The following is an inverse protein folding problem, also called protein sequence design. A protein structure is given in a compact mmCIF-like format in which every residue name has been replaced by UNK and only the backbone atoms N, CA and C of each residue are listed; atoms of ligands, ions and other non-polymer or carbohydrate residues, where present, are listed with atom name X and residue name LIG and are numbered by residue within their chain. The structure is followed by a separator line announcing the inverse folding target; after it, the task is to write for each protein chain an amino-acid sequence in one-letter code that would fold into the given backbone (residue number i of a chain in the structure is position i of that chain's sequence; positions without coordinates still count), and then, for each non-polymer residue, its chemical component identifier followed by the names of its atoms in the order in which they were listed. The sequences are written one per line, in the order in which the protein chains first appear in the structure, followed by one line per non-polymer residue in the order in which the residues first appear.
data_IF_816980234881
#
_entry.id   IF_816980234881
#
_cell.length_a   1.000
_cell.length_b   1.000
_cell.length_c   1.000
_cell.angle_alpha   90.00
_cell.angle_beta   90.00
_cell.angle_gamma   90.00
#
_symmetry.space_group_name_H-M   'P 1'
#
loop_
_entity.id
_entity.type
_entity.pdbx_description
1 polymer ?
#
# COMPACT_ATOMS: atom_id res chain seq x y z
N UNK A 1 -15.63 -2.18 27.26
CA UNK A 1 -15.25 -3.26 26.57
C UNK A 1 -14.32 -4.44 27.01
N UNK A 2 -14.66 -5.72 26.46
CA UNK A 2 -13.85 -6.54 27.29
C UNK A 2 -12.60 -6.57 26.30
N UNK A 3 -11.36 -7.12 27.13
CA UNK A 3 -9.86 -6.66 26.35
C UNK A 3 -10.11 -7.96 25.20
N UNK A 4 -9.39 -7.25 23.61
CA UNK A 4 -9.44 -8.04 22.73
C UNK A 4 -8.40 -9.40 23.11
N UNK A 5 -9.03 -11.26 22.81
CA UNK A 5 -8.55 -12.26 23.27
C UNK A 5 -7.48 -12.32 22.08
N UNK A 6 -6.39 -12.32 23.01
CA UNK A 6 -4.80 -12.60 22.28
C UNK A 6 -4.26 -14.33 21.77
N UNK A 7 -4.63 -14.20 20.75
CA UNK A 7 -3.88 -16.05 20.23
C UNK A 7 -2.79 -16.08 19.72
N UNK A 8 -2.05 -17.10 19.61
CA UNK A 8 -0.94 -17.20 19.03
C UNK A 8 -1.19 -16.94 17.10
N UNK A 9 0.01 -16.32 16.92
CA UNK A 9 0.32 -15.75 15.64
C UNK A 9 0.77 -16.76 14.60
N UNK A 10 1.32 -16.14 13.62
CA UNK A 10 2.04 -16.53 12.96
C UNK A 10 3.29 -15.43 12.04
N UNK A 11 4.56 -15.69 11.90
CA UNK A 11 5.47 -14.66 11.75
C UNK A 11 5.14 -14.54 10.06
N UNK A 12 4.82 -15.11 9.60
CA UNK A 12 4.30 -15.08 7.98
C UNK A 12 2.52 -15.21 7.61
N UNK A 13 2.26 -14.65 6.83
CA UNK A 13 2.80 -13.41 5.72
C UNK A 13 3.19 -11.97 6.89
N UNK A 14 3.58 -10.77 6.12
CA UNK A 14 3.97 -9.72 6.49
C UNK A 14 2.98 -8.89 6.88
N UNK A 15 2.63 -8.14 7.47
CA UNK A 15 1.36 -7.28 7.46
C UNK A 15 -0.07 -7.70 8.25
N UNK A 16 -0.90 -7.38 8.19
CA UNK A 16 -2.34 -7.72 8.44
C UNK A 16 -2.69 -8.92 7.65
N UNK A 17 -3.35 -10.34 8.21
CA UNK A 17 -3.95 -11.12 7.44
C UNK A 17 -5.07 -11.59 8.05
N UNK A 18 -6.41 -11.19 7.20
CA UNK A 18 -7.47 -11.90 7.27
C UNK A 18 -7.72 -13.53 7.11
N UNK A 19 -8.45 -14.13 8.04
CA UNK A 19 -8.63 -15.57 7.53
C UNK A 19 -9.80 -16.42 7.60
N UNK A 20 -11.10 -15.27 7.88
CA UNK A 20 -12.37 -15.49 7.71
C UNK A 20 -12.56 -15.60 9.22
N UNK A 21 -11.79 -15.85 10.35
CA UNK A 21 -11.68 -16.25 11.87
C UNK A 21 -11.21 -14.70 12.80
N UNK A 22 -10.26 -14.22 11.99
CA UNK A 22 -9.38 -13.25 13.06
C UNK A 22 -8.34 -12.74 11.87
N UNK A 23 -7.65 -11.82 12.56
CA UNK A 23 -6.41 -10.74 12.02
C UNK A 23 -5.25 -11.33 12.15
N UNK A 24 -4.04 -11.65 11.96
CA UNK A 24 -3.23 -11.93 12.14
C UNK A 24 -1.77 -11.03 11.45
N UNK A 25 -1.40 -9.98 12.68
CA UNK A 25 -0.39 -9.17 12.43
C UNK A 25 0.57 -9.49 13.04
N UNK A 26 1.70 -9.36 11.73
CA UNK A 26 3.23 -9.71 11.54
C UNK A 26 4.34 -8.50 11.10
N UNK A 27 4.99 -8.10 12.15
CA UNK A 27 5.90 -6.57 11.71
C UNK A 27 7.37 -7.36 11.85
N UNK A 28 8.17 -6.99 10.76
CA UNK A 28 9.83 -7.48 11.04
C UNK A 28 10.00 -5.87 11.70
N UNK A 29 10.88 -6.21 12.47
CA UNK A 29 11.74 -5.52 13.53
C UNK A 29 12.95 -6.18 14.01
N UNK A 30 14.06 -5.61 13.73
CA UNK A 30 15.18 -6.75 14.01
C UNK A 30 15.38 -5.97 15.57
N UNK A 31 15.75 -4.54 15.80
CA UNK A 31 16.19 -3.69 16.46
C UNK A 31 15.30 -3.30 17.94
N UNK A 32 14.27 -3.47 17.42
CA UNK A 32 12.90 -3.24 18.30
C UNK A 32 12.65 -3.74 20.03
N UNK A 33 12.56 -3.22 20.71
CA UNK A 33 12.73 -3.77 22.04
C UNK A 33 11.02 -4.25 22.33
N UNK A 34 9.88 -3.45 21.91
CA UNK A 34 8.78 -3.40 21.94
C UNK A 34 7.85 -2.98 20.51
N UNK A 35 6.87 -3.62 20.62
CA UNK A 35 5.87 -2.76 19.22
C UNK A 35 4.41 -3.34 19.67
N UNK A 36 3.87 -2.64 19.08
CA UNK A 36 2.33 -2.03 19.48
C UNK A 36 1.71 -2.06 18.37
N UNK A 37 0.92 -2.73 18.04
CA UNK A 37 -0.50 -2.16 17.17
C UNK A 37 -1.62 -1.61 17.64
N UNK A 38 -1.69 -0.54 17.21
CA UNK A 38 -2.80 0.33 17.63
C UNK A 38 -4.23 0.13 16.69
N UNK A 39 -5.34 -0.29 17.10
CA UNK A 39 -6.40 -0.25 16.34
C UNK A 39 -7.43 1.02 16.15
N UNK A 40 -7.80 1.09 15.66
CA UNK A 40 -8.80 2.32 15.33
C UNK A 40 -9.93 2.06 14.06
N UNK A 41 -11.30 2.69 14.72
CA UNK A 41 -12.60 2.59 14.28
C UNK A 41 -12.52 3.30 12.81
N UNK A 42 -13.30 2.93 11.56
CA UNK A 42 -13.58 4.06 10.53
C UNK A 42 -13.46 5.24 10.52
N UNK A 43 -13.80 5.92 12.11
CA UNK A 43 -13.84 7.27 12.22
C UNK A 43 -12.46 7.75 12.73
N UNK A 44 -11.32 7.01 12.56
CA UNK A 44 -10.06 6.85 12.68
C UNK A 44 -9.95 7.53 14.89
N UNK A 45 -10.66 6.55 15.96
CA UNK A 45 -10.63 7.09 17.11
C UNK A 45 -10.19 5.67 17.29
N UNK A 46 -9.04 5.82 18.52
CA UNK A 46 -8.51 4.95 19.04
C UNK A 46 -9.22 3.96 19.51
N UNK A 47 -9.41 2.83 19.64
CA UNK A 47 -10.12 1.74 19.98
C UNK A 47 -9.32 0.78 20.74
N UNK A 48 -8.23 0.31 20.69
CA UNK A 48 -7.25 -0.43 21.88
C UNK A 48 -5.81 -0.58 21.03
N UNK A 49 -4.57 -0.71 21.96
CA UNK A 49 -3.67 -0.77 21.67
C UNK A 49 -2.91 -2.22 22.55
N UNK A 50 -2.28 -3.30 21.56
CA UNK A 50 -2.37 -4.92 21.23
C UNK A 50 -0.53 -4.37 21.28
N UNK A 51 0.23 -5.09 22.74
CA UNK A 51 1.29 -5.49 21.97
C UNK A 51 1.63 -6.76 21.45
N UNK A 52 2.69 -6.86 21.17
CA UNK A 52 3.17 -7.88 19.81
C UNK A 52 4.11 -8.44 21.20
N UNK A 53 3.23 -9.84 21.36
CA UNK A 53 4.20 -10.83 22.59
C UNK A 53 5.18 -11.65 21.84
N UNK A 54 5.04 -12.39 20.78
CA UNK A 54 5.26 -12.89 20.06
C UNK A 54 6.46 -12.67 19.17
N UNK A 55 7.51 -13.03 19.27
CA UNK A 55 8.92 -12.76 18.04
C UNK A 55 9.37 -14.00 17.89
N UNK A 56 9.49 -14.08 16.51
CA UNK A 56 10.84 -15.53 15.73
C UNK A 56 11.64 -14.77 14.39
N UNK A 57 12.58 -14.97 14.66
CA UNK A 57 13.83 -13.93 13.42
C UNK A 57 13.49 -12.78 13.47
N UNK A 58 13.07 -11.92 14.54
CA UNK A 58 12.92 -10.83 14.72
C UNK A 58 11.62 -9.89 14.08
N UNK A 59 10.52 -11.00 13.32
CA UNK A 59 9.37 -10.69 12.98
C UNK A 59 8.40 -10.59 14.61
N UNK A 60 8.09 -9.50 14.78
CA UNK A 60 6.74 -9.83 15.76
C UNK A 60 5.72 -10.17 15.72
N UNK A 61 4.55 -10.72 16.14
CA UNK A 61 3.26 -10.92 15.89
C UNK A 61 2.50 -11.54 16.82
N UNK A 62 1.16 -11.30 16.51
CA UNK A 62 -0.35 -11.48 17.61
C UNK A 62 -1.52 -11.64 16.49
N UNK A 63 -2.30 -12.93 17.12
CA UNK A 63 -3.24 -12.93 16.55
C UNK A 63 -4.43 -12.38 17.27
N UNK A 64 -5.30 -11.77 16.66
CA UNK A 64 -6.55 -11.29 17.22
C UNK A 64 -7.89 -11.98 16.47
N UNK A 65 -8.69 -12.83 17.49
CA UNK A 65 -10.14 -13.16 16.95
C UNK A 65 -10.61 -12.50 16.81
N UNK A 66 -11.93 -13.09 15.85
CA UNK A 66 -13.35 -12.27 15.66
C UNK A 66 -14.11 -12.37 16.55
N UNK A 67 -14.36 -13.83 17.03
CA UNK A 67 -15.47 -14.49 18.25
C UNK A 67 -15.81 -13.58 19.40
N UNK A 68 -14.78 -13.02 19.56
CA UNK A 68 -14.86 -12.43 20.72
C UNK A 68 -14.92 -10.86 20.68
N UNK A 69 -14.80 -9.94 19.66
CA UNK A 69 -14.86 -8.67 19.36
C UNK A 69 -15.13 -8.51 17.75
N UNK A 70 -16.55 -7.82 17.48
CA UNK A 70 -16.86 -7.78 16.30
C UNK A 70 -16.33 -6.45 15.43
N UNK A 71 -15.09 -5.45 16.16
CA UNK A 71 -14.34 -4.66 15.31
C UNK A 71 -13.37 -5.37 14.33
N UNK A 72 -12.63 -7.14 15.05
CA UNK A 72 -11.76 -8.08 14.66
C UNK A 72 -12.51 -7.91 13.03
N UNK A 73 -12.55 -7.49 12.12
CA UNK A 73 -12.59 -7.47 10.02
C UNK A 73 -12.10 -6.91 9.66
N UNK A 74 -12.57 -6.99 8.16
CA UNK A 74 -12.09 -6.18 6.85
C UNK A 74 -12.67 -4.76 7.35
N UNK A 75 -11.69 -3.85 7.21
CA UNK A 75 -12.23 -2.35 7.16
C UNK A 75 -11.36 -1.83 9.02
N UNK A 76 -11.33 -2.83 9.82
CA UNK A 76 -10.53 -2.73 10.64
C UNK A 76 -9.36 -1.40 10.39
N UNK A 77 -8.75 -0.20 10.96
CA UNK A 77 -7.95 0.71 10.83
C UNK A 77 -6.79 0.02 12.03
N UNK A 78 -5.31 0.34 11.21
CA UNK A 78 -4.18 0.20 12.41
C UNK A 78 -3.26 0.75 11.67
N UNK A 79 -2.20 1.35 12.70
CA UNK A 79 -0.86 1.52 12.44
C UNK A 79 -0.31 1.35 13.88
N UNK A 80 0.97 1.14 13.74
CA UNK A 80 1.80 0.31 14.76
C UNK A 80 2.72 1.82 15.61
N UNK A 81 2.95 1.47 16.84
CA UNK A 81 3.79 1.99 17.68
C UNK A 81 5.18 1.01 17.90
N UNK A 82 6.69 1.33 17.83
CA UNK A 82 7.57 0.79 18.08
C UNK A 82 8.68 1.29 18.58
N UNK A 83 9.10 0.73 20.27
CA UNK A 83 9.92 1.10 21.01
C UNK A 83 11.19 0.52 20.63
N UNK A 84 12.56 1.31 21.04
CA UNK A 84 14.13 0.74 20.59
C UNK A 84 15.10 1.72 20.93
N UNK A 85 15.79 1.56 20.40
CA UNK A 85 17.45 2.42 20.79
C UNK A 85 16.69 3.78 20.07
N UNK A 86 17.06 4.85 20.52
CA UNK A 86 17.69 6.59 20.02
C UNK A 86 18.74 6.82 19.47
N UNK A 87 19.47 6.22 18.62
CA UNK A 87 20.78 6.69 18.38
C UNK A 87 20.83 6.95 16.86
N UNK A 88 20.33 8.22 16.62
CA UNK A 88 20.47 8.59 15.07
C UNK A 88 22.24 8.35 14.40
N UNK A 89 22.63 8.70 15.21
CA UNK A 89 24.01 8.13 14.53
C UNK A 89 24.63 7.17 14.34
N UNK A 90 24.37 6.16 14.86
CA UNK A 90 24.31 4.84 14.94
C UNK A 90 22.91 4.50 13.52
N UNK A 91 21.75 4.88 13.17
CA UNK A 91 20.99 4.75 12.68
C UNK A 91 20.05 4.17 13.13
N UNK A 92 19.70 4.11 14.38
CA UNK A 92 18.40 3.53 15.34
C UNK A 92 17.25 4.93 15.41
N UNK A 93 16.28 5.21 15.41
CA UNK A 93 15.37 5.82 15.40
C UNK A 93 14.17 5.75 16.35
N UNK A 94 14.05 5.10 16.76
CA UNK A 94 12.61 4.61 17.54
C UNK A 94 12.30 5.57 18.24
N UNK A 95 10.99 5.76 18.25
CA UNK A 95 10.01 6.62 18.97
C UNK A 95 8.20 6.12 19.11
N UNK A 96 8.49 5.25 20.32
CA UNK A 96 7.27 5.06 20.83
C UNK A 96 5.75 5.72 20.75
N UNK A 97 6.30 7.29 20.50
CA UNK A 97 5.13 7.87 20.73
C UNK A 97 5.07 8.81 18.94
N UNK A 98 5.44 8.17 18.27
CA UNK A 98 4.52 7.99 16.72
C UNK A 98 4.13 6.91 16.00
N UNK A 99 2.63 7.11 15.69
CA UNK A 99 1.78 6.37 14.65
C UNK A 99 2.64 5.88 13.60
N UNK A 100 2.93 4.82 13.45
CA UNK A 100 3.70 3.76 12.31
C UNK A 100 2.80 3.73 11.21
N UNK A 101 3.35 3.50 9.99
CA UNK A 101 1.94 3.18 8.56
C UNK A 101 3.22 1.84 8.85
N UNK A 102 2.26 0.30 8.75
CA UNK A 102 2.39 -0.68 8.17
C UNK A 102 3.87 -0.82 6.76
N UNK A 103 4.89 -1.27 6.59
CA UNK A 103 5.10 -1.29 5.75
C UNK A 103 4.66 -2.17 4.32
N UNK A 104 3.70 -3.29 5.13
CA UNK A 104 3.22 -4.28 4.04
C UNK A 104 2.03 -3.65 3.94
N UNK A 105 1.13 -2.81 4.45
CA UNK A 105 0.01 -2.02 3.99
C UNK A 105 -0.72 -2.08 2.63
N UNK A 106 -1.63 -3.06 2.64
CA UNK A 106 -2.63 -3.48 1.43
C UNK A 106 -3.57 -2.31 0.80
N UNK A 107 -4.04 -1.64 1.75
CA UNK A 107 -4.97 -0.61 1.54
C UNK A 107 -4.58 0.36 2.95
N UNK A 108 -4.41 1.51 2.54
CA UNK A 108 -4.01 2.74 3.20
C UNK A 108 -5.16 3.58 2.85
N UNK A 109 -5.34 4.33 4.23
CA UNK A 109 -6.48 5.13 4.32
C UNK A 109 -5.81 6.83 5.64
N UNK A 110 -6.02 7.75 4.70
CA UNK A 110 -5.86 9.12 5.40
C UNK A 110 -7.15 9.54 5.94
N UNK A 111 -7.35 10.33 7.24
CA UNK A 111 -8.08 10.44 7.96
C UNK A 111 -8.80 12.30 7.07
N UNK A 112 -10.30 12.11 6.75
CA UNK A 112 -10.43 12.77 5.63
C UNK A 112 -10.93 14.69 6.71
N UNK A 113 -10.97 14.43 8.19
CA UNK A 113 -11.13 15.36 9.12
C UNK A 113 -9.36 16.10 9.31
N UNK A 114 -8.63 15.23 9.53
CA UNK A 114 -7.20 16.27 9.55
C UNK A 114 -6.20 15.08 8.80
N UNK A 115 -6.11 16.02 7.89
CA UNK A 115 -4.89 15.61 6.80
C UNK A 115 -3.52 15.28 7.60
N UNK A 116 -3.49 16.22 8.47
CA UNK A 116 -2.29 16.05 9.16
C UNK A 116 -2.23 15.33 10.39
N UNK A 117 -2.97 14.13 10.15
CA UNK A 117 -2.90 13.18 11.27
C UNK A 117 -1.75 11.72 10.63
N UNK A 118 -1.45 10.49 11.22
CA UNK A 118 -0.40 10.01 10.20
C UNK A 118 -1.56 8.92 9.58
N UNK A 119 -1.12 8.38 8.85
CA UNK A 119 -1.31 7.26 7.91
C UNK A 119 -2.06 6.18 8.81
N UNK A 120 -2.72 5.68 8.26
CA UNK A 120 -3.33 3.89 8.87
C UNK A 120 -3.66 2.77 7.90
N UNK A 121 -2.86 1.90 8.12
CA UNK A 121 -3.29 0.98 7.12
C UNK A 121 -4.57 0.57 7.25
N UNK A 122 -5.38 0.07 6.82
CA UNK A 122 -6.65 -1.28 6.82
C UNK A 122 -6.82 -2.40 6.20
N UNK A 123 -7.07 -3.41 7.58
CA UNK A 123 -7.54 -4.70 7.32
C UNK A 123 -8.17 -4.99 5.97
N UNK A 124 -7.66 -5.54 5.10
CA UNK A 124 -8.44 -6.30 3.95
C UNK A 124 -8.86 -7.75 3.43
N UNK A 125 -10.18 -8.22 3.20
CA UNK A 125 -10.52 -9.19 2.84
C UNK A 125 -9.56 -9.45 1.25
N UNK A 126 -9.17 -10.56 0.91
CA UNK A 126 -8.24 -10.77 -0.18
C UNK A 126 -8.46 -11.30 -1.00
N UNK A 127 -9.62 -11.66 -0.83
CA UNK A 127 -10.20 -12.49 -1.67
C UNK A 127 -10.14 -11.52 -3.48
N UNK A 128 -10.44 -12.03 -4.46
CA UNK A 128 -10.66 -11.82 -5.63
C UNK A 128 -10.73 -12.90 -6.44
N UNK A 129 -12.29 -12.65 -7.13
CA UNK A 129 -12.57 -13.67 -8.03
C UNK A 129 -11.37 -13.41 -9.58
N UNK A 130 -10.39 -14.17 -9.45
CA UNK A 130 -9.54 -14.02 -10.96
C UNK A 130 -10.31 -14.96 -11.96
N UNK A 131 -11.29 -15.92 -11.50
CA UNK A 131 -11.60 -16.63 -12.42
C UNK A 131 -10.51 -17.56 -13.47
N UNK A 132 -10.90 -17.66 -14.33
CA UNK A 132 -9.72 -18.66 -15.52
C UNK A 132 -8.37 -17.20 -16.12
N UNK A 133 -8.47 -16.38 -15.03
CA UNK A 133 -7.62 -15.37 -15.69
C UNK A 133 -5.98 -16.08 -15.53
N UNK A 134 -5.49 -15.74 -16.96
CA UNK A 134 -3.52 -16.23 -17.16
C UNK A 134 -2.93 -15.36 -17.35
N UNK A 135 -1.55 -15.43 -16.75
CA UNK A 135 -1.15 -14.25 -17.45
C UNK A 135 -0.23 -13.92 -18.76
N UNK A 136 -0.82 -13.35 -19.66
CA UNK A 136 0.40 -13.88 -21.01
C UNK A 136 1.47 -13.86 -21.21
N UNK A 137 2.32 -14.97 -22.23
CA UNK A 137 3.92 -15.59 -21.69
C UNK A 137 4.26 -14.94 -23.28
N UNK A 138 4.14 -13.26 -23.79
CA UNK A 138 4.81 -13.05 -24.87
C UNK A 138 6.38 -13.27 -24.50
N UNK A 139 6.96 -13.73 -26.08
CA UNK A 139 7.96 -14.03 -25.72
C UNK A 139 9.14 -12.85 -25.88
N UNK A 140 10.16 -12.69 -25.54
CA UNK A 140 10.88 -11.25 -25.12
C UNK A 140 11.20 -10.75 -27.03
N UNK A 141 11.20 -11.47 -28.00
CA UNK A 141 11.47 -10.71 -29.34
C UNK A 141 10.42 -10.42 -29.41
N UNK A 142 8.88 -11.15 -29.02
CA UNK A 142 7.46 -10.62 -29.99
C UNK A 142 7.05 -9.53 -29.25
N UNK A 143 7.56 -8.95 -27.88
CA UNK A 143 7.51 -7.77 -26.85
C UNK A 143 7.36 -6.73 -27.60
N UNK A 144 6.48 -5.89 -27.78
CA UNK A 144 6.21 -4.52 -27.75
C UNK A 144 6.03 -3.57 -26.72
N UNK A 145 7.11 -2.82 -26.04
CA UNK A 145 6.54 -2.30 -24.57
C UNK A 145 6.17 -0.90 -24.63
N UNK A 146 4.72 -0.57 -23.92
CA UNK A 146 4.06 0.48 -23.87
C UNK A 146 4.13 1.36 -23.05
N UNK A 147 5.02 2.05 -22.62
CA UNK A 147 4.84 2.79 -21.25
C UNK A 147 3.91 3.42 -21.45
N UNK A 148 3.35 4.07 -19.94
CA UNK A 148 1.80 4.89 -19.85
C UNK A 148 1.55 4.99 -18.20
N UNK A 149 1.23 6.54 -18.14
CA UNK A 149 0.54 6.98 -16.85
C UNK A 149 -0.90 6.36 -16.96
N UNK A 150 -1.46 5.41 -15.68
CA UNK A 150 -3.32 5.35 -15.72
C UNK A 150 -3.88 6.26 -16.26
N UNK A 151 -3.59 7.52 -15.42
CA UNK A 151 -4.95 9.00 -15.50
C UNK A 151 -4.13 9.71 -17.01
N UNK A 152 -3.00 9.88 -17.38
CA UNK A 152 -2.84 10.43 -18.55
C UNK A 152 -3.43 9.86 -19.72
N UNK A 153 -2.95 8.70 -19.57
CA UNK A 153 -3.50 8.01 -21.10
C UNK A 153 -5.04 7.93 -21.62
N UNK A 154 -6.06 8.37 -20.25
CA UNK A 154 -7.48 8.17 -20.91
C UNK A 154 -8.35 9.58 -20.26
N UNK A 155 -7.57 10.40 -19.65
CA UNK A 155 -7.79 11.53 -19.11
C UNK A 155 -8.91 12.10 -19.71
N UNK A 156 -8.20 12.45 -21.45
CA UNK A 156 -8.95 13.30 -22.23
C UNK A 156 -9.17 12.47 -23.63
N UNK A 157 -9.70 10.72 -23.44
CA UNK A 157 -10.21 10.25 -24.26
C UNK A 157 -11.65 10.24 -24.22
N UNK A 158 -12.33 10.47 -25.18
CA UNK A 158 -13.77 11.05 -25.54
C UNK A 158 -14.91 9.83 -25.59
N UNK A 159 -13.86 8.55 -25.81
CA UNK A 159 -14.83 7.40 -26.25
C UNK A 159 -15.05 6.78 -24.89
N UNK A 160 -14.08 7.23 -23.76
CA UNK A 160 -14.27 6.47 -22.58
C UNK A 160 -15.33 7.53 -21.91
N UNK A 161 -16.37 6.95 -21.06
CA UNK A 161 -16.93 7.41 -19.95
C UNK A 161 -16.73 8.76 -19.28
N UNK A 162 -16.69 9.78 -18.74
CA UNK A 162 -16.37 10.58 -18.28
C UNK A 162 -15.71 10.41 -16.68
N UNK A 163 -16.61 9.25 -16.12
CA UNK A 163 -17.01 8.64 -14.54
C UNK A 163 -15.17 7.69 -14.49
N UNK A 164 -15.00 7.18 -15.83
CA UNK A 164 -14.11 6.17 -15.71
C UNK A 164 -12.47 6.82 -16.67
N UNK A 165 -12.54 8.21 -16.81
CA UNK A 165 -11.14 8.72 -17.39
C UNK A 165 -10.38 8.71 -16.44
N UNK A 166 -8.95 8.64 -16.50
CA UNK A 166 -7.86 8.86 -15.63
C UNK A 166 -7.73 7.95 -14.47
N UNK A 167 -8.70 6.70 -14.61
CA UNK A 167 -8.77 5.21 -13.65
C UNK A 167 -8.26 3.73 -13.91
N UNK A 168 -7.96 3.54 -13.27
CA UNK A 168 -7.59 1.88 -13.62
C UNK A 168 -9.09 1.31 -14.64
N UNK A 169 -10.00 1.49 -14.16
CA UNK A 169 -11.08 1.28 -15.04
C UNK A 169 -11.10 1.66 -16.63
N UNK A 170 -10.38 3.01 -16.19
CA UNK A 170 -10.65 3.70 -17.58
C UNK A 170 -9.65 3.01 -18.54
N UNK A 171 -8.45 2.95 -18.00
CA UNK A 171 -7.60 1.89 -18.72
C UNK A 171 -8.02 0.32 -19.46
N UNK A 172 -8.63 -0.24 -18.22
CA UNK A 172 -9.59 -1.47 -18.61
C UNK A 172 -10.69 -1.49 -20.00
N UNK A 173 -11.15 -0.15 -20.24
CA UNK A 173 -12.27 -0.07 -20.78
C UNK A 173 -11.76 -0.10 -22.10
N UNK A 174 -12.87 -0.81 -23.30
CA UNK A 174 -12.81 -1.58 -24.59
C UNK A 174 -11.91 -0.64 -25.36
N UNK A 175 -12.47 0.59 -25.47
CA UNK A 175 -11.19 1.53 -26.29
C UNK A 175 -10.12 1.93 -25.72
N UNK A 176 -9.48 1.59 -24.74
CA UNK A 176 -8.44 1.53 -24.50
C UNK A 176 -7.74 0.50 -25.23
N UNK A 177 -8.12 -0.49 -24.84
CA UNK A 177 -8.04 -2.37 -25.15
C UNK A 177 -7.74 -1.92 -26.24
N UNK A 178 -8.84 -1.53 -27.31
CA UNK A 178 -9.08 -2.15 -28.66
C UNK A 178 -7.70 -0.57 -29.34
N UNK A 179 -7.44 0.39 -28.92
CA UNK A 179 -6.27 1.25 -29.07
C UNK A 179 -4.96 0.83 -29.21
N UNK A 180 -4.53 0.32 -27.62
CA UNK A 180 -3.18 -0.62 -27.46
C UNK A 180 -3.61 -2.01 -28.44
N UNK A 181 -4.43 -2.54 -28.68
CA UNK A 181 -4.18 -4.02 -29.40
C UNK A 181 -4.11 -3.12 -30.93
N UNK A 182 -4.66 -2.26 -31.12
CA UNK A 182 -4.42 -1.94 -32.89
C UNK A 182 -3.35 -1.21 -33.42
N UNK A 183 -2.30 -0.89 -31.90
CA UNK A 183 -1.03 -0.75 -32.25
C UNK A 183 -0.21 -1.76 -32.22
N UNK A 184 -0.47 -2.82 -32.02
CA UNK A 184 0.58 -4.36 -31.62
C UNK A 184 0.90 -3.76 -30.26
N UNK A 185 0.67 -3.29 -29.09
CA UNK A 185 1.00 -3.65 -27.96
C UNK A 185 1.04 -4.81 -27.50
N UNK A 186 1.41 -5.51 -26.70
CA UNK A 186 1.87 -6.72 -26.23
C UNK A 186 1.84 -6.54 -24.45
N UNK A 187 2.53 -5.47 -23.80
CA UNK A 187 3.17 -5.40 -22.62
C UNK A 187 3.16 -3.76 -22.36
N UNK A 188 2.31 -3.31 -21.51
CA UNK A 188 2.11 -2.38 -20.71
C UNK A 188 3.04 -2.04 -19.93
N UNK A 189 4.02 -1.10 -19.27
CA UNK A 189 4.71 -0.48 -18.22
C UNK A 189 3.88 1.12 -17.79
N UNK A 190 3.23 0.14 -16.25
CA UNK A 190 2.27 1.16 -15.80
C UNK A 190 3.53 2.17 -14.94
N UNK A 191 3.32 3.67 -15.42
CA UNK A 191 4.10 4.25 -14.10
C UNK A 191 3.93 4.58 -12.74
N UNK A 192 4.39 4.87 -11.86
CA UNK A 192 4.05 4.42 -10.37
C UNK A 192 2.76 4.21 -10.14
N UNK A 193 2.15 3.27 -9.45
CA UNK A 193 0.34 2.86 -8.92
C UNK A 193 0.81 2.99 -7.80
N UNK A 194 1.57 2.89 -7.10
CA UNK A 194 1.49 2.60 -5.64
C UNK A 194 1.17 3.76 -4.43
N UNK A 195 0.51 3.49 -3.36
CA UNK A 195 0.32 5.02 -2.79
C UNK A 195 1.32 5.58 -2.66
N UNK A 196 1.29 6.51 -2.64
CA UNK A 196 2.51 8.00 -2.72
C UNK A 196 1.94 8.93 -2.09
N UNK A 197 2.84 9.87 -1.31
CA UNK A 197 2.77 11.29 -0.98
C UNK A 197 2.90 12.39 -2.01
N UNK A 198 2.10 13.49 -1.97
CA UNK A 198 2.54 14.86 -2.42
C UNK A 198 3.84 15.20 -1.48
N UNK A 199 5.00 15.84 -2.04
CA UNK A 199 5.84 16.56 -1.33
C UNK A 199 5.14 17.98 -0.64
N UNK A 200 5.48 18.24 0.69
CA UNK A 200 5.36 19.30 1.13
C UNK A 200 5.35 20.84 0.24
N UNK A 201 6.54 20.93 -0.21
CA UNK A 201 6.82 21.78 -1.42
C UNK A 201 5.10 22.09 -2.53
N UNK A 202 5.05 21.07 -3.21
CA UNK A 202 3.72 20.83 -4.39
C UNK A 202 2.99 21.23 -3.27
N UNK A 203 2.08 20.84 -2.32
CA UNK A 203 1.27 20.61 -1.14
C UNK A 203 1.49 22.09 -1.09
N UNK A 204 2.50 22.69 -0.74
CA UNK A 204 2.61 24.37 -0.05
C UNK A 204 2.03 25.51 -1.69
N UNK A 205 2.20 25.12 -2.61
CA UNK A 205 1.66 25.73 -3.86
C UNK A 205 0.61 25.07 -4.78
N UNK A 206 -0.50 24.14 -3.75
CA UNK A 206 -1.40 24.11 -4.60
C UNK A 206 -1.30 22.72 -5.56
N UNK A 207 -0.31 22.43 -5.73
CA UNK A 207 -0.16 21.39 -6.36
C UNK A 207 -0.24 20.03 -5.97
N UNK A 208 -0.38 18.85 -6.21
CA UNK A 208 -0.08 17.13 -6.50
C UNK A 208 1.17 16.74 -7.49
N UNK A 209 1.65 15.92 -6.65
CA UNK A 209 2.65 14.69 -7.55
C UNK A 209 1.88 13.84 -8.41
N UNK A 210 1.86 14.43 -9.70
CA UNK A 210 1.32 13.50 -10.67
C UNK A 210 2.02 11.98 -10.71
N UNK A 211 3.67 12.29 -11.05
CA UNK A 211 4.23 11.14 -11.46
C UNK A 211 3.77 10.02 -10.74
N UNK A 212 3.90 10.03 -9.07
CA UNK A 212 3.86 8.96 -8.32
C UNK A 212 5.25 8.75 -7.61
N UNK A 213 6.23 9.08 -7.93
CA UNK A 213 7.74 8.70 -7.48
C UNK A 213 8.04 9.29 -6.30
N UNK A 214 7.13 8.94 -5.62
CA UNK A 214 7.29 9.14 -3.88
C UNK A 214 6.46 8.13 -3.03
N UNK A 215 6.82 7.36 -3.29
CA UNK A 215 6.41 6.01 -2.98
C UNK A 215 6.12 5.70 -0.79
N UNK A 216 5.10 5.28 -0.64
CA UNK A 216 5.19 5.20 0.88
C UNK A 216 4.72 4.07 1.18
N UNK A 217 3.71 3.02 0.18
CA UNK A 217 2.96 2.01 0.45
C UNK A 217 3.18 1.01 -0.62
N UNK A 218 4.28 0.17 -0.95
CA UNK A 218 4.47 -0.86 -2.23
C UNK A 218 3.52 -1.73 -2.09
N UNK A 219 2.64 -2.47 -1.40
CA UNK A 219 1.30 -3.40 -1.35
C UNK A 219 0.62 -2.83 -1.81
N UNK A 220 -0.17 -0.96 -1.59
CA UNK A 220 -1.32 -0.69 -1.75
C UNK A 220 -1.25 0.02 -3.14
N UNK A 221 -2.25 0.16 -4.16
CA UNK A 221 -3.00 0.63 -5.10
C UNK A 221 -3.04 2.03 -4.82
N UNK A 222 -2.55 2.61 -5.69
CA UNK A 222 -2.81 4.33 -5.18
C UNK A 222 -4.50 4.90 -5.58
N UNK A 223 -4.85 5.33 -4.62
CA UNK A 223 -6.59 5.42 -4.85
C UNK A 223 -7.05 6.78 -5.77
N UNK A 224 -5.90 7.58 -6.17
CA UNK A 224 -6.10 8.48 -7.29
C UNK A 224 -5.93 7.74 -8.40
N UNK A 225 -6.32 6.98 -8.66
CA UNK A 225 -6.94 6.27 -10.04
C UNK A 225 -7.79 5.36 -9.95
N UNK A 226 -8.58 5.18 -8.60
CA UNK A 226 -9.93 4.68 -8.52
C UNK A 226 -11.05 5.29 -9.14
N UNK A 227 -11.83 4.87 -9.69
CA UNK A 227 -13.49 5.27 -10.09
C UNK A 227 -14.20 5.33 -8.94
N UNK A 228 -14.29 7.05 -8.71
CA UNK A 228 -15.73 6.81 -7.79
C UNK A 228 -17.38 6.14 -8.23
N UNK A 229 -17.32 5.82 -9.19
CA UNK A 229 -18.45 5.44 -10.01
C UNK A 229 -18.39 3.87 -9.72
N UNK A 230 -17.72 3.32 -9.53
CA UNK A 230 -17.24 2.09 -9.48
C UNK A 230 -17.89 1.53 -7.48
N UNK A 231 -18.62 0.51 -7.38
CA UNK A 231 -18.97 -0.24 -6.07
C UNK A 231 -17.60 -1.17 -5.50
N UNK A 232 -17.03 -1.07 -6.63
CA UNK A 232 -15.71 -1.99 -6.27
C UNK A 232 -14.54 -1.22 -5.02
N UNK A 233 -13.66 -1.22 -4.28
CA UNK A 233 -12.54 -0.88 -3.66
C UNK A 233 -11.63 -0.89 -5.11
N UNK A 234 -10.53 0.24 -4.28
CA UNK A 234 -9.32 0.33 -4.97
C UNK A 234 -8.46 -0.71 -5.86
N UNK A 235 -8.98 -1.86 -4.76
CA UNK A 235 -7.46 -3.13 -4.82
C UNK A 235 -8.48 -3.73 -6.13
N UNK A 236 -9.84 -4.35 -5.91
CA UNK A 236 -10.44 -4.77 -6.47
C UNK A 236 -10.73 -3.87 -8.35
N UNK A 237 -10.63 -2.61 -8.13
CA UNK A 237 -10.34 -2.04 -9.82
C UNK A 237 -8.85 -2.27 -10.45
N UNK A 238 -8.22 -2.19 -9.48
CA UNK A 238 -7.03 -2.43 -9.87
C UNK A 238 -6.65 -4.26 -10.51
N UNK A 239 -6.57 -4.81 -9.68
CA UNK A 239 -7.31 -6.38 -9.79
C UNK A 239 -8.29 -6.61 -11.02
N UNK A 240 -9.04 -5.63 -11.71
CA UNK A 240 -9.98 -6.00 -12.43
C UNK A 240 -9.05 -5.43 -14.29
N UNK A 241 -8.27 -4.15 -13.89
CA UNK A 241 -8.02 -3.63 -14.80
C UNK A 241 -6.51 -4.79 -15.64
N UNK A 242 -5.63 -5.24 -14.45
CA UNK A 242 -4.78 -6.56 -14.74
C UNK A 242 -5.61 -7.97 -15.55
N UNK A 243 -6.79 -8.15 -15.22
CA UNK A 243 -7.33 -9.09 -15.70
C UNK A 243 -7.68 -8.88 -16.80
N UNK A 244 -8.52 -7.70 -17.39
CA UNK A 244 -9.02 -7.08 -18.81
C UNK A 244 -7.87 -7.38 -19.39
N UNK A 245 -6.69 -6.91 -18.82
CA UNK A 245 -5.68 -6.77 -19.90
C UNK A 245 -5.02 -7.81 -20.40
N UNK A 246 -4.51 -9.13 -19.50
CA UNK A 246 -4.33 -10.27 -19.67
C UNK A 246 -5.64 -10.50 -20.32
N UNK A 247 -6.89 -10.44 -20.39
CA UNK A 247 -7.83 -11.45 -21.30
C UNK A 247 -7.72 -10.98 -22.84
N UNK A 248 -7.21 -9.69 -22.76
CA UNK A 248 -6.57 -9.39 -24.63
C UNK A 248 -4.79 -9.51 -24.54
N UNK A 249 -4.17 -10.45 -24.12
CA UNK A 249 -3.06 -10.71 -24.32
C UNK A 249 -2.00 -9.93 -23.87
N UNK A 250 -2.45 -8.90 -23.00
CA UNK A 250 -1.26 -7.84 -22.68
C UNK A 250 -1.23 -7.74 -21.37
N UNK A 251 0.31 -7.79 -21.43
CA UNK A 251 1.23 -7.49 -19.90
C UNK A 251 0.97 -7.10 -19.23
N UNK A 252 1.17 -7.02 -17.90
CA UNK A 252 1.37 -5.78 -17.17
C UNK A 252 2.68 -5.93 -16.55
N UNK A 253 3.06 -4.73 -16.40
CA UNK A 253 4.47 -4.04 -15.64
C UNK A 253 4.36 -3.22 -14.97
N UNK A 254 4.86 -2.79 -13.69
CA UNK A 254 5.05 -1.96 -12.58
C UNK A 254 6.33 -1.10 -12.42
N UNK A 255 6.14 0.43 -12.89
CA UNK A 255 6.88 1.20 -12.76
C UNK A 255 7.57 0.91 -10.92
N UNK A 256 8.84 0.23 -10.60
CA UNK A 256 8.71 0.60 -9.27
C UNK A 256 9.99 1.40 -8.59
N UNK A 257 10.01 2.48 -7.03
CA UNK A 257 10.69 3.43 -6.78
C UNK A 257 10.98 2.69 -5.73
N UNK A 258 12.47 1.85 -5.74
CA UNK A 258 12.67 1.14 -4.60
C UNK A 258 14.09 2.17 -4.17
N UNK A 259 14.59 3.20 -4.74
CA UNK A 259 15.85 3.60 -4.28
C UNK A 259 15.17 4.98 -3.17
N UNK A 260 14.18 5.06 -2.91
CA UNK A 260 13.55 6.10 -2.08
C UNK A 260 12.51 5.97 -1.60
N UNK A 261 11.63 6.30 -0.98
CA UNK A 261 10.53 6.86 0.02
C UNK A 261 10.32 8.12 0.58
N UNK A 262 8.67 8.39 0.66
CA UNK A 262 8.34 9.81 1.00
C UNK A 262 9.15 10.11 2.23
N UNK A 263 9.88 8.92 2.91
CA UNK A 263 10.94 9.58 4.37
C UNK A 263 11.56 10.47 3.73
N UNK A 264 12.43 10.82 2.88
CA UNK A 264 13.10 11.30 1.86
C UNK A 264 14.18 11.20 3.03
N UNK A 265 15.19 11.93 3.10
CA UNK A 265 16.16 12.22 3.23
C UNK A 265 16.49 11.93 4.96
N UNK A 266 17.70 12.47 5.62
CA UNK A 266 18.40 12.06 6.93
C UNK A 266 17.01 13.07 7.90
N UNK A 267 16.60 14.18 7.30
CA UNK A 267 16.01 15.21 7.65
C UNK A 267 14.27 15.17 7.84
N UNK A 268 14.27 14.24 6.61
CA UNK A 268 12.36 13.45 6.27
C UNK A 268 11.56 13.33 7.55
N UNK A 269 10.61 13.46 7.31
CA UNK A 269 9.63 13.01 8.39
C UNK A 269 9.69 11.24 8.41
N UNK A 270 9.18 10.52 9.60
CA UNK A 270 9.24 9.48 10.12
C UNK A 270 7.47 8.95 10.10
N UNK A 271 7.55 8.16 8.97
CA UNK A 271 5.98 7.80 8.61
C UNK A 271 6.02 5.99 8.48
N UNK A 272 6.65 5.90 8.42
CA UNK A 272 7.03 3.65 8.25
C UNK A 272 7.94 3.32 8.52
N UNK A 273 8.77 3.11 7.56
CA UNK A 273 10.12 2.01 7.58
C UNK A 273 10.90 2.73 8.91
N UNK A 274 11.20 3.98 8.54
CA UNK A 274 12.08 4.74 9.64
C UNK A 274 11.97 4.82 11.07
N UNK A 275 10.76 4.51 11.27
CA UNK A 275 10.13 4.44 12.68
C UNK A 275 10.19 2.79 12.54
N UNK A 276 9.90 2.42 12.43
CA UNK A 276 9.92 0.65 12.25
C UNK A 276 11.21 0.04 12.82
N UNK A 277 11.91 0.46 11.91
CA UNK A 277 13.57 -0.18 12.05
C UNK A 277 14.40 0.34 10.85
N UNK A 278 14.98 1.86 11.07
CA UNK A 278 15.87 2.73 10.13
C UNK A 278 16.78 1.67 9.62
N UNK A 279 17.35 1.06 10.60
CA UNK A 279 18.68 0.33 10.08
C UNK A 279 18.56 -0.44 9.09
N UNK A 280 17.40 -1.41 9.24
CA UNK A 280 17.09 -2.74 8.76
C UNK A 280 16.13 -2.59 7.57
N UNK A 281 15.42 -1.29 7.07
CA UNK A 281 14.62 -0.95 5.93
C UNK A 281 15.83 -0.35 5.11
N UNK A 282 16.44 0.50 5.30
CA UNK A 282 17.45 1.53 4.69
C UNK A 282 18.73 1.48 4.93
N UNK A 283 19.10 1.61 3.78
CA UNK A 283 20.82 1.59 3.64
C UNK A 283 21.23 3.10 3.17
N UNK A 284 22.32 3.62 4.38
CA UNK A 284 22.21 4.63 4.12
C UNK A 284 23.73 4.63 3.41
N UNK A 285 23.71 5.83 2.70
CA UNK A 285 24.80 6.04 1.55
C UNK A 285 25.06 7.74 1.79
N UNK A 286 26.24 8.07 2.11
CA UNK A 286 26.23 9.20 1.90
C UNK A 286 25.07 10.12 3.20
N UNK A 287 24.56 11.01 2.21
CA UNK A 287 23.39 11.86 2.67
C UNK A 287 21.86 11.36 2.77
N UNK A 288 21.88 10.26 1.39
CA UNK A 288 20.45 9.70 0.98
C UNK A 288 20.51 8.10 1.85
N UNK A 289 19.44 7.96 2.26
CA UNK A 289 18.43 6.83 2.69
C UNK A 289 18.03 5.78 1.35
N UNK A 290 18.66 5.07 0.87
CA UNK A 290 18.24 4.37 0.11
C UNK A 290 17.75 2.38 0.57
#
# INVERSE_FOLDING_TARGET
MGAIALQSGKPWPLGATWDGKGINFALYSKHASAVTVCLFDPAHRLIEQVVLVQRQDSVWFVYLSSDQHEVVKPGLLYAYRVDGPWHPAAGHRFDANQLLLDPYARQIEHDPLNTAAPLKACVVDDQFDWGSDCRPSVAPVDTVLYELHVKGFTQSNQAIPPSLRGTYLGLAHSASIAYLTALGISTVSLLPVHYWLDEPRLTALGLSNYWGYNSIGFFAPSPRFASAASQSNVRDQFRQMVKTLHANGIEVILDVVYNHTAESDVQGPTISFRGIDNCSYYRQIGRAHV
#
